data_IF_915395499918
#
_entry.id   IF_915395499918
#
_cell.length_a   1.000
_cell.length_b   1.000
_cell.length_c   1.000
_cell.angle_alpha   90.00
_cell.angle_beta   90.00
_cell.angle_gamma   90.00
#
_symmetry.space_group_name_H-M   'P 1'
#
loop_
_entity.id
_entity.type
_entity.pdbx_description
1 polymer ?
#
# COMPACT_ATOMS: atom_id res chain seq x y z
N UNK A 1 0.59 -49.15 4.40
CA UNK A 1 -1.08 -49.43 5.00
C UNK A 1 -0.95 -48.17 5.82
N UNK A 2 -0.99 -47.20 6.46
CA UNK A 2 -1.65 -45.77 5.33
C UNK A 2 -0.83 -44.73 6.33
N UNK A 3 -0.34 -43.35 5.80
CA UNK A 3 -0.37 -42.74 4.77
C UNK A 3 1.37 -41.92 4.81
N UNK A 4 1.62 -42.23 3.16
CA UNK A 4 2.63 -41.19 3.06
C UNK A 4 1.89 -40.43 2.05
N UNK A 5 0.98 -39.49 2.35
CA UNK A 5 0.50 -38.91 1.00
C UNK A 5 -0.36 -38.17 1.81
N UNK A 6 -0.46 -36.84 1.94
CA UNK A 6 0.08 -35.75 1.28
C UNK A 6 0.17 -34.66 2.16
N UNK A 7 1.38 -34.40 1.89
CA UNK A 7 2.27 -33.06 1.93
C UNK A 7 1.95 -32.27 0.45
N UNK A 8 1.53 -32.54 -0.51
CA UNK A 8 1.09 -31.99 -1.60
C UNK A 8 0.88 -29.98 -0.92
N UNK A 9 2.07 -29.73 -2.11
CA UNK A 9 2.24 -28.27 -1.78
C UNK A 9 1.25 -27.54 -1.77
N UNK A 10 0.15 -27.40 -1.28
CA UNK A 10 -0.80 -26.20 -1.45
C UNK A 10 -0.01 -25.51 -1.47
N UNK A 11 0.26 -24.43 -2.63
CA UNK A 11 0.29 -23.12 -2.47
C UNK A 11 -0.55 -22.33 -1.20
N UNK A 12 0.05 -21.92 -0.32
CA UNK A 12 -0.90 -21.48 0.60
C UNK A 12 -0.97 -20.09 0.16
N UNK A 13 -1.66 -19.72 -0.40
CA UNK A 13 -2.22 -18.52 -1.15
C UNK A 13 -1.92 -17.14 0.07
N UNK A 14 -0.87 -16.82 0.24
CA UNK A 14 -0.51 -16.01 0.86
C UNK A 14 -1.29 -14.16 0.56
N UNK A 15 -2.56 -13.99 0.93
CA UNK A 15 -2.88 -12.96 1.00
C UNK A 15 -1.66 -11.94 1.86
N UNK A 16 -0.99 -10.68 0.62
CA UNK A 16 -0.03 -9.51 0.46
C UNK A 16 -1.10 -8.87 0.95
N UNK A 17 -0.84 -7.69 1.98
CA UNK A 17 -0.98 -6.69 1.59
C UNK A 17 -0.96 -6.07 0.58
N UNK A 18 -1.56 -4.92 0.27
CA UNK A 18 -1.91 -3.97 -0.66
C UNK A 18 -0.51 -3.41 -1.00
N UNK A 19 0.03 -2.77 0.45
CA UNK A 19 1.35 -2.23 0.81
C UNK A 19 2.59 -3.07 0.46
N UNK A 20 2.18 -4.19 0.71
CA UNK A 20 3.11 -5.41 0.56
C UNK A 20 3.56 -5.55 -1.31
N UNK A 21 2.45 -5.54 -1.65
CA UNK A 21 2.67 -5.42 -2.76
C UNK A 21 3.11 -4.41 -3.68
N UNK A 22 3.36 -3.12 -3.02
CA UNK A 22 3.71 -1.90 -3.77
C UNK A 22 5.44 -1.61 -2.77
N UNK A 23 5.55 -2.67 -2.20
CA UNK A 23 7.06 -2.54 -1.81
C UNK A 23 8.31 -2.53 -2.69
N UNK A 24 8.10 -3.42 -3.71
CA UNK A 24 8.99 -3.38 -4.48
C UNK A 24 8.63 -2.53 -6.17
N UNK A 25 8.15 -1.58 -5.48
CA UNK A 25 7.73 -0.35 -7.07
C UNK A 25 9.11 0.57 -6.28
N UNK A 26 9.80 0.67 -7.20
CA UNK A 26 11.42 1.65 -7.48
C UNK A 26 10.37 3.10 -7.53
N UNK A 27 11.23 3.33 -6.52
CA UNK A 27 11.28 4.99 -6.11
C UNK A 27 11.87 6.21 -7.26
N UNK A 28 11.41 6.12 -8.23
CA UNK A 28 12.07 7.09 -9.56
C UNK A 28 12.12 8.66 -9.20
N UNK A 29 11.75 9.27 -7.98
CA UNK A 29 11.76 11.00 -7.94
C UNK A 29 13.21 10.66 -7.78
N UNK A 30 13.27 12.41 -8.08
CA UNK A 30 14.92 12.08 -7.47
C UNK A 30 14.92 13.00 -5.90
N UNK A 31 16.14 12.73 -5.30
CA UNK A 31 15.85 12.70 -4.04
C UNK A 31 16.23 14.20 -3.12
N UNK A 32 16.21 15.49 -4.01
CA UNK A 32 15.64 16.61 -3.57
C UNK A 32 13.96 16.62 -3.19
N UNK A 33 13.32 15.97 -4.02
CA UNK A 33 11.90 16.13 -3.47
C UNK A 33 11.48 14.75 -2.64
N UNK A 34 12.33 14.29 -1.92
CA UNK A 34 11.17 12.95 -0.91
C UNK A 34 11.39 13.56 0.24
N UNK A 35 10.40 14.09 0.69
CA UNK A 35 10.22 14.53 2.00
C UNK A 35 9.37 13.02 2.73
N UNK A 36 8.62 12.55 1.94
CA UNK A 36 7.83 11.48 2.55
C UNK A 36 8.35 9.98 1.79
N UNK A 37 8.05 9.06 2.16
CA UNK A 37 8.68 7.60 1.66
C UNK A 37 7.01 7.05 0.27
N UNK A 38 7.69 6.64 -0.52
CA UNK A 38 6.55 6.43 -1.48
C UNK A 38 5.34 5.46 -1.39
N UNK A 39 5.46 4.82 -0.04
CA UNK A 39 4.57 3.83 0.36
C UNK A 39 3.80 4.79 1.39
N UNK A 40 4.05 5.78 1.82
CA UNK A 40 3.24 6.80 2.49
C UNK A 40 2.47 7.42 1.30
N UNK A 41 3.36 8.35 0.05
CA UNK A 41 2.20 8.68 -0.36
C UNK A 41 1.28 7.71 -1.48
N UNK A 42 1.88 5.96 -1.31
CA UNK A 42 0.78 5.42 -2.59
C UNK A 42 -0.60 5.06 -1.05
N UNK A 43 0.19 5.01 0.17
CA UNK A 43 -1.33 4.95 1.11
C UNK A 43 -2.54 6.09 0.93
N UNK A 44 -1.67 7.27 1.42
CA UNK A 44 -2.42 8.51 1.08
C UNK A 44 -3.20 8.37 -0.01
N UNK A 45 -2.50 8.36 -1.29
CA UNK A 45 -2.87 8.55 -2.61
C UNK A 45 -5.08 7.30 -2.84
N UNK A 46 -4.69 6.14 -2.00
CA UNK A 46 -5.11 4.97 -1.84
C UNK A 46 -6.57 5.31 -1.00
N UNK A 47 -6.13 5.68 0.25
CA UNK A 47 -7.12 5.88 0.98
C UNK A 47 -7.76 7.02 0.87
N UNK A 48 -7.22 7.85 0.08
CA UNK A 48 -8.57 8.98 -0.63
C UNK A 48 -8.88 8.83 -1.84
N UNK A 49 -8.64 7.99 -2.48
CA UNK A 49 -9.43 7.46 -3.94
C UNK A 49 -10.65 6.52 -3.36
N UNK A 50 -10.34 5.87 -2.42
CA UNK A 50 -11.28 4.74 -1.66
C UNK A 50 -12.61 5.67 -1.06
N UNK A 51 -12.22 7.11 -0.54
CA UNK A 51 -12.65 7.69 0.10
C UNK A 51 -13.32 8.75 -0.98
N UNK A 52 -13.35 8.36 -2.07
CA UNK A 52 -14.25 9.37 -3.28
C UNK A 52 -13.60 10.57 -3.74
N UNK A 53 -12.48 10.75 -3.15
CA UNK A 53 -10.93 12.14 -3.90
C UNK A 53 -11.17 11.66 -5.27
N UNK A 54 -11.71 12.49 -5.97
CA UNK A 54 -11.23 12.73 -7.15
C UNK A 54 -9.74 13.97 -7.86
N UNK A 55 -9.15 13.27 -7.82
CA UNK A 55 -7.55 14.09 -8.59
C UNK A 55 -6.46 14.71 -7.29
N UNK A 56 -5.68 15.14 -7.50
CA UNK A 56 -4.50 15.68 -6.38
C UNK A 56 -5.23 17.08 -5.49
N UNK A 57 -6.00 17.83 -5.76
CA UNK A 57 -6.30 18.75 -5.26
C UNK A 57 -7.31 17.60 -3.79
N UNK A 58 -8.72 17.15 -4.82
CA UNK A 58 -9.02 15.88 -3.24
C UNK A 58 -8.51 15.42 -2.24
N UNK A 59 -7.22 14.31 -2.92
CA UNK A 59 -6.44 13.59 -2.28
C UNK A 59 -5.56 14.59 -1.11
N UNK A 60 -5.21 16.01 -1.67
CA UNK A 60 -4.86 16.70 -0.50
C UNK A 60 -5.12 17.65 0.41
N UNK A 61 -6.72 17.61 0.06
CA UNK A 61 -7.60 18.23 0.94
C UNK A 61 -7.92 16.72 2.31
N UNK A 62 -8.37 15.19 1.40
CA UNK A 62 -8.34 14.38 2.47
C UNK A 62 -7.22 14.03 3.34
N UNK A 63 -6.03 14.54 2.68
CA UNK A 63 -4.78 13.85 3.71
C UNK A 63 -4.30 15.23 4.80
N UNK A 64 -4.82 16.41 4.66
CA UNK A 64 -4.63 17.62 5.74
C UNK A 64 -5.99 17.50 6.51
N UNK A 65 -7.16 16.73 6.38
CA UNK A 65 -8.01 16.71 7.43
C UNK A 65 -8.20 15.18 7.90
N UNK A 66 -7.36 14.28 7.03
CA UNK A 66 -7.07 12.71 7.83
C UNK A 66 -5.68 12.65 8.46
N UNK A 67 -5.17 14.11 8.73
CA UNK A 67 -3.46 13.97 9.07
C UNK A 67 -3.38 13.33 10.52
N UNK A 68 -3.86 13.19 11.40
CA UNK A 68 -3.96 12.92 12.49
C UNK A 68 -3.48 10.62 12.50
N UNK A 69 -5.12 10.64 11.80
CA UNK A 69 -5.01 9.56 11.81
C UNK A 69 -3.53 8.68 10.84
N UNK A 70 -2.95 9.33 9.54
CA UNK A 70 -2.43 8.97 8.79
C UNK A 70 -0.99 9.06 9.01
N UNK A 71 -0.88 9.60 10.40
CA UNK A 71 0.71 9.53 11.50
C UNK A 71 0.40 8.72 12.08
N UNK A 72 -0.90 7.67 12.49
CA UNK A 72 -0.61 6.34 13.73
C UNK A 72 0.09 5.27 13.11
#
# INVERSE_FOLDING_TARGET
>A
MTDQIAYVHLPVVRFMSFLELCENIEDNRTDINKHYDLLDIIFLTMSAVLSGAKGWKAIHIFGVAQLEWLRE
#
